data_IF_287469215468
#
_entry.id   IF_287469215468
#
_cell.length_a   1.000
_cell.length_b   1.000
_cell.length_c   1.000
_cell.angle_alpha   90.00
_cell.angle_beta   90.00
_cell.angle_gamma   90.00
#
_symmetry.space_group_name_H-M   'P 1'
#
loop_
_entity.id
_entity.type
_entity.pdbx_description
1 polymer ?
#
# COMPACT_ATOMS: atom_id res chain seq x y z
N UNK A 1 23.04 -27.27 -13.06
CA UNK A 1 22.94 -26.24 -12.22
C UNK A 1 21.70 -25.89 -12.25
N UNK A 2 21.28 -26.06 -10.60
CA UNK A 2 19.80 -25.78 -10.39
C UNK A 2 19.29 -24.15 -10.47
N UNK A 3 18.72 -24.51 -10.97
CA UNK A 3 17.50 -23.02 -11.42
C UNK A 3 17.42 -22.15 -10.09
N UNK A 4 18.08 -21.21 -9.72
CA UNK A 4 17.78 -20.60 -8.37
C UNK A 4 16.21 -19.94 -8.30
N UNK A 5 15.52 -20.84 -7.26
CA UNK A 5 14.26 -20.39 -6.77
C UNK A 5 14.26 -18.80 -7.39
N UNK A 6 13.65 -18.33 -8.25
CA UNK A 6 13.27 -17.49 -8.03
C UNK A 6 12.11 -16.66 -7.31
N UNK A 7 12.43 -16.24 -5.77
CA UNK A 7 11.36 -15.69 -4.75
C UNK A 7 10.78 -14.32 -5.63
N UNK A 8 9.36 -14.60 -5.15
CA UNK A 8 8.38 -13.06 -5.40
C UNK A 8 8.75 -12.06 -4.90
N UNK A 9 9.47 -12.36 -3.42
CA UNK A 9 10.29 -11.18 -2.65
C UNK A 9 10.67 -10.00 -2.77
N UNK A 10 10.31 -8.94 -2.63
CA UNK A 10 10.68 -7.62 -3.56
C UNK A 10 9.27 -6.66 -4.34
N UNK A 11 8.68 -7.45 -4.87
CA UNK A 11 7.66 -6.86 -5.68
C UNK A 11 6.84 -5.80 -4.81
N UNK A 12 5.84 -6.63 -3.98
CA UNK A 12 4.70 -5.93 -3.86
C UNK A 12 5.26 -4.90 -2.82
N UNK A 13 6.91 -4.40 -2.29
CA UNK A 13 7.38 -3.36 -1.85
C UNK A 13 7.29 -2.29 -2.16
N UNK A 14 7.92 -2.56 -3.78
CA UNK A 14 8.01 -2.02 -4.68
C UNK A 14 6.43 -1.00 -5.15
N UNK A 15 5.65 -1.63 -5.49
CA UNK A 15 4.18 -1.52 -5.65
C UNK A 15 3.67 -0.51 -4.31
N UNK A 16 4.26 -1.02 -3.06
CA UNK A 16 3.53 -0.32 -1.63
C UNK A 16 4.32 1.11 -1.64
N UNK A 17 5.24 0.96 -2.51
CA UNK A 17 6.34 2.60 -1.84
C UNK A 17 5.84 3.24 -3.60
N UNK A 18 4.76 2.90 -4.78
CA UNK A 18 4.80 3.65 -5.57
C UNK A 18 3.35 4.36 -5.08
N UNK A 19 2.77 2.95 -4.61
CA UNK A 19 0.96 3.81 -4.41
C UNK A 19 1.44 4.75 -3.27
N UNK A 20 1.74 4.82 -2.30
CA UNK A 20 2.55 5.89 -1.00
C UNK A 20 3.01 7.03 -1.83
N UNK A 21 4.13 6.99 -2.79
CA UNK A 21 4.75 8.43 -3.26
C UNK A 21 3.43 8.97 -4.03
N UNK A 22 2.26 8.54 -4.70
CA UNK A 22 1.14 9.01 -5.36
C UNK A 22 0.39 8.96 -4.73
N UNK A 23 -0.03 8.60 -3.37
CA UNK A 23 -1.34 9.30 -2.61
C UNK A 23 -0.75 10.30 -1.73
N UNK A 24 -0.03 11.10 -1.80
CA UNK A 24 0.31 12.25 -1.40
C UNK A 24 -0.02 13.60 -2.74
N UNK A 25 0.59 13.03 -3.63
CA UNK A 25 0.00 14.23 -4.69
C UNK A 25 -1.87 14.02 -4.59
N UNK A 26 -2.61 12.67 -4.64
CA UNK A 26 -3.81 13.23 -4.24
C UNK A 26 -4.88 13.94 -3.53
N UNK A 27 -3.76 14.59 -2.40
CA UNK A 27 -4.44 14.86 -1.23
C UNK A 27 -4.54 16.50 -1.79
N UNK A 28 -6.16 16.15 -1.87
CA UNK A 28 -7.12 17.45 -2.43
C UNK A 28 -7.55 18.76 -0.90
N UNK A 29 -7.06 20.13 -1.04
CA UNK A 29 -7.46 20.94 -0.48
C UNK A 29 -7.70 21.95 -0.90
N UNK A 30 -9.17 22.21 -0.99
CA UNK A 30 -10.18 22.67 -1.44
C UNK A 30 -10.24 24.02 0.21
N UNK A 31 -10.27 25.16 -0.83
CA UNK A 31 -10.54 26.01 0.49
C UNK A 31 -10.92 27.48 -0.34
N UNK A 32 -12.79 26.83 -0.29
CA UNK A 32 -13.91 27.77 -0.83
C UNK A 32 -14.41 28.63 -0.11
N UNK A 33 -13.68 30.35 -0.84
CA UNK A 33 -13.61 31.89 -0.25
C UNK A 33 -14.97 32.38 -1.16
N UNK A 34 -16.05 32.50 -0.42
CA UNK A 34 -17.13 32.94 -0.98
C UNK A 34 -17.48 33.99 0.02
N UNK A 35 -17.17 35.08 -0.38
CA UNK A 35 -17.50 36.79 0.08
C UNK A 35 -19.00 36.79 -0.11
N UNK A 36 -19.99 36.59 0.80
CA UNK A 36 -21.38 36.97 -0.16
C UNK A 36 -22.18 36.62 -1.03
N UNK A 37 -22.75 35.05 -0.92
CA UNK A 37 -23.55 34.74 -2.20
C UNK A 37 -24.87 34.33 -1.25
N UNK A 38 -26.35 34.30 -2.46
CA UNK A 38 -27.18 33.83 -2.16
C UNK A 38 -27.87 32.53 -1.91
N UNK A 39 -28.20 31.76 -1.31
CA UNK A 39 -28.35 30.14 -1.35
C UNK A 39 -27.92 29.56 -2.10
N UNK A 40 -27.72 29.30 -3.52
CA UNK A 40 -27.24 28.46 -4.57
C UNK A 40 -25.40 28.78 -4.15
N UNK A 41 -24.98 29.19 -4.14
CA UNK A 41 -23.17 29.71 -3.72
C UNK A 41 -22.94 29.02 -2.35
N UNK A 42 -23.94 28.72 -1.50
CA UNK A 42 -24.35 28.26 0.01
C UNK A 42 -24.14 26.68 -0.25
N UNK A 43 -24.77 26.30 -1.24
CA UNK A 43 -25.09 24.71 -1.66
C UNK A 43 -23.83 24.38 -2.46
N UNK A 44 -23.50 25.30 -3.40
CA UNK A 44 -22.12 24.68 -3.98
C UNK A 44 -20.80 24.99 -3.11
N UNK A 45 -21.09 25.64 -1.64
CA UNK A 45 -19.64 25.49 -0.98
C UNK A 45 -19.90 24.15 -0.38
N UNK A 46 -20.74 24.15 0.18
CA UNK A 46 -20.61 22.60 0.72
C UNK A 46 -20.86 21.17 -0.09
N UNK A 47 -21.46 21.65 -1.22
CA UNK A 47 -21.01 20.33 -2.00
C UNK A 47 -19.40 20.13 -2.15
N UNK A 48 -18.59 21.65 -2.32
CA UNK A 48 -17.64 21.64 -2.67
C UNK A 48 -16.80 21.01 -1.53
N UNK A 49 -16.83 21.00 0.03
CA UNK A 49 -17.12 20.85 1.29
C UNK A 49 -16.98 19.47 1.59
N UNK A 50 -18.24 18.84 0.72
CA UNK A 50 -18.62 17.31 0.63
C UNK A 50 -17.73 16.44 -0.23
N UNK A 51 -17.37 17.07 -1.40
CA UNK A 51 -16.83 16.56 -2.14
C UNK A 51 -15.29 16.31 -1.44
N UNK A 52 -14.58 17.46 -0.63
CA UNK A 52 -13.30 17.56 -0.33
C UNK A 52 -13.44 16.68 0.66
N UNK A 53 -14.14 16.63 1.56
CA UNK A 53 -14.03 15.03 2.67
C UNK A 53 -14.34 14.23 2.24
N UNK A 54 -14.52 13.98 1.27
CA UNK A 54 -14.53 12.36 0.20
C UNK A 54 -13.38 11.87 -0.04
N UNK A 55 -12.66 13.60 -1.21
CA UNK A 55 -11.36 13.17 -1.27
C UNK A 55 -9.64 13.12 0.23
N UNK A 56 -10.18 13.66 0.85
CA UNK A 56 -9.58 13.10 1.67
C UNK A 56 -9.14 12.12 2.39
N UNK A 57 -10.26 11.12 2.31
CA UNK A 57 -10.30 9.94 3.18
C UNK A 57 -9.62 8.84 1.80
N UNK A 58 -9.40 9.21 0.34
CA UNK A 58 -8.66 8.40 -0.45
C UNK A 58 -7.19 8.53 0.09
N UNK A 59 -6.35 9.19 0.50
CA UNK A 59 -4.75 9.49 1.07
C UNK A 59 -4.82 8.01 1.90
N UNK A 60 -5.76 8.28 3.16
CA UNK A 60 -5.59 7.54 4.23
C UNK A 60 -6.00 6.23 3.88
N UNK A 61 -6.49 5.31 2.82
CA UNK A 61 -6.94 4.03 2.37
C UNK A 61 -5.60 3.75 1.75
N UNK A 62 -5.04 4.70 0.67
CA UNK A 62 -4.11 3.78 -0.02
C UNK A 62 -2.84 3.61 0.95
N UNK A 63 -2.30 4.87 1.94
CA UNK A 63 -1.19 4.51 3.11
C UNK A 63 -1.78 3.24 3.89
N UNK A 64 -2.82 3.26 4.14
CA UNK A 64 -3.17 1.50 4.55
C UNK A 64 -3.33 0.65 3.73
N UNK A 65 -3.27 0.28 2.62
CA UNK A 65 -3.13 -0.64 1.75
C UNK A 65 -1.79 -0.80 1.52
N UNK A 66 -0.87 0.45 1.33
CA UNK A 66 0.48 0.44 0.90
C UNK A 66 1.31 -0.61 2.34
N UNK A 67 0.68 -0.71 3.85
CA UNK A 67 1.37 -0.99 4.97
C UNK A 67 0.57 -2.29 4.38
N UNK A 68 -0.42 -3.12 4.09
CA UNK A 68 -0.80 -4.03 4.63
C UNK A 68 0.21 -4.65 2.83
N UNK A 69 0.53 -4.16 1.82
CA UNK A 69 1.45 -5.47 1.01
C UNK A 69 2.67 -5.30 1.88
N UNK A 70 3.12 -4.46 2.48
CA UNK A 70 4.26 -4.55 3.44
C UNK A 70 4.38 -5.27 4.40
N UNK A 71 3.39 -5.62 4.93
CA UNK A 71 3.17 -6.75 6.21
C UNK A 71 2.76 -8.21 5.32
N UNK A 72 2.37 -8.51 4.41
CA UNK A 72 2.04 -9.46 3.77
C UNK A 72 3.80 -9.62 3.05
N UNK A 73 4.11 -8.59 2.57
CA UNK A 73 5.61 -9.05 1.97
C UNK A 73 6.60 -9.84 3.25
N UNK A 74 6.46 -9.32 3.84
CA UNK A 74 7.30 -10.04 5.42
C UNK A 74 6.79 -11.26 5.76
N UNK A 75 5.56 -11.33 5.97
CA UNK A 75 5.02 -12.79 6.01
C UNK A 75 5.30 -13.65 4.77
N UNK A 76 5.73 -13.09 3.68
CA UNK A 76 6.03 -14.24 2.33
C UNK A 76 7.06 -14.13 2.81
N UNK A 77 8.45 -13.20 2.88
CA UNK A 77 9.87 -13.64 3.14
C UNK A 77 10.10 -14.70 4.45
N UNK A 78 8.96 -14.16 5.40
CA UNK A 78 9.53 -15.28 6.39
C UNK A 78 9.12 -16.73 6.11
N UNK A 79 7.94 -16.72 5.48
CA UNK A 79 7.89 -18.65 4.83
C UNK A 79 8.47 -18.53 4.03
N UNK A 80 9.40 -17.84 2.90
CA UNK A 80 10.58 -18.36 2.12
C UNK A 80 11.70 -18.68 2.70
N UNK A 81 11.73 -18.38 4.09
CA UNK A 81 13.17 -18.93 5.01
C UNK A 81 12.76 -20.06 5.56
N UNK A 82 11.73 -19.97 6.35
CA UNK A 82 11.41 -21.56 6.49
C UNK A 82 11.17 -22.37 5.87
N UNK A 83 10.52 -22.18 4.65
CA UNK A 83 10.67 -23.41 3.78
C UNK A 83 12.22 -23.74 3.37
N UNK A 84 13.40 -22.71 2.59
CA UNK A 84 14.69 -22.88 2.83
C UNK A 84 15.18 -23.69 3.77
N UNK A 85 14.82 -23.30 5.46
CA UNK A 85 15.77 -24.35 6.30
C UNK A 85 15.37 -25.22 6.05
N UNK A 86 13.67 -25.65 6.08
CA UNK A 86 13.12 -27.40 5.58
C UNK A 86 13.99 -27.29 4.98
N UNK A 87 14.02 -27.19 3.60
CA UNK A 87 14.62 -27.93 2.87
C UNK A 87 15.81 -28.22 3.17
N UNK A 88 17.27 -27.41 3.64
CA UNK A 88 18.46 -27.60 4.25
C UNK A 88 18.66 -28.57 5.28
N UNK A 89 17.88 -28.77 6.05
CA UNK A 89 17.59 -29.45 7.26
C UNK A 89 17.67 -31.11 6.31
N UNK A 90 16.40 -31.04 5.63
CA UNK A 90 16.03 -32.35 4.89
C UNK A 90 17.37 -33.04 3.60
N UNK A 91 18.05 -31.61 3.08
CA UNK A 91 19.28 -32.63 2.54
C UNK A 91 20.50 -33.00 4.04
N UNK A 92 20.38 -31.92 4.45
CA UNK A 92 21.76 -33.14 5.62
C UNK A 92 21.33 -33.77 6.20
N UNK A 93 19.86 -34.12 6.39
CA UNK A 93 19.22 -35.48 7.30
C UNK A 93 19.94 -36.62 5.94
N UNK A 94 19.20 -35.81 4.73
CA UNK A 94 19.41 -37.36 4.05
C UNK A 94 21.49 -37.43 3.59
N UNK A 95 22.20 -36.59 3.43
CA UNK A 95 23.44 -36.60 3.09
C UNK A 95 24.15 -37.62 4.20
N UNK A 96 23.91 -37.27 5.47
CA UNK A 96 24.28 -38.03 6.87
C UNK A 96 24.62 -39.48 6.70
N UNK A 97 23.12 -40.13 5.90
CA UNK A 97 23.07 -41.37 5.61
C UNK A 97 23.74 -42.42 5.08
#
# INVERSE_FOLDING_TARGET
MAKKIQLPSGRLLEHATAIGKNSDALAFKLSPNVAYSTGTAQELVQDCMEITQFLQAFPSAFVKDGQNLKNVEKAFVASEKALGQMLQSGLDFVGKK
#
